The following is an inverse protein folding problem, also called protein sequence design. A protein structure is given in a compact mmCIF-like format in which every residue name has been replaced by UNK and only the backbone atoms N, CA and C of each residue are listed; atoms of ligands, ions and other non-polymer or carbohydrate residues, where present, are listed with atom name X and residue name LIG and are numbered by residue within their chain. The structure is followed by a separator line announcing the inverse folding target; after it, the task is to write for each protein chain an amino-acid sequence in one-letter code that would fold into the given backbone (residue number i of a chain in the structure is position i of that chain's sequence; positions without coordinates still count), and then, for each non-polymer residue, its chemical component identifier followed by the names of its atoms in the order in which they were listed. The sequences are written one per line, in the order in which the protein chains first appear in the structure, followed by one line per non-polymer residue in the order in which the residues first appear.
data_IF_348372136436
#
_entry.id   IF_348372136436
#
_cell.length_a   1.000
_cell.length_b   1.000
_cell.length_c   1.000
_cell.angle_alpha   90.00
_cell.angle_beta   90.00
_cell.angle_gamma   90.00
#
_symmetry.space_group_name_H-M   'P 1'
#
loop_
_entity.id
_entity.type
_entity.pdbx_description
1 polymer ?
#
# COMPACT_ATOMS: atom_id res chain seq x y z
N UNK A 1 -0.41 -40.82 -30.30
CA UNK A 1 1.16 -40.43 -29.79
C UNK A 1 0.83 -39.03 -29.50
N UNK A 2 0.20 -38.34 -28.49
CA UNK A 2 0.58 -37.31 -28.36
C UNK A 2 0.02 -36.73 -26.74
N UNK A 3 0.12 -37.06 -26.08
CA UNK A 3 -0.24 -36.71 -24.48
C UNK A 3 0.57 -35.78 -24.05
N UNK A 4 0.01 -34.31 -24.25
CA UNK A 4 -0.02 -33.24 -22.85
C UNK A 4 -1.02 -33.61 -21.81
N UNK A 5 -0.28 -33.80 -20.82
CA UNK A 5 -1.19 -33.58 -19.58
C UNK A 5 -1.36 -32.20 -18.88
N UNK A 6 -2.12 -31.74 -19.02
CA UNK A 6 -2.41 -30.96 -18.19
C UNK A 6 -2.37 -31.24 -16.49
N UNK A 7 -1.35 -30.35 -16.26
CA UNK A 7 -1.40 -29.92 -14.44
C UNK A 7 -1.89 -28.78 -13.84
N UNK A 8 -2.65 -28.70 -13.19
CA UNK A 8 -3.41 -27.79 -12.88
C UNK A 8 -4.71 -28.15 -11.44
N UNK A 9 -4.37 -28.63 -10.82
CA UNK A 9 -5.73 -28.85 -9.78
C UNK A 9 -5.23 -29.91 -8.52
N UNK A 10 -4.58 -29.14 -7.51
CA UNK A 10 -4.19 -29.31 -6.22
C UNK A 10 -4.31 -27.95 -5.17
N UNK A 11 -5.20 -26.96 -4.97
CA UNK A 11 -5.47 -26.23 -4.06
C UNK A 11 -7.02 -26.36 -3.77
N UNK A 12 -7.14 -27.22 -3.68
CA UNK A 12 -8.89 -27.27 -3.38
C UNK A 12 -9.67 -28.05 -1.98
N UNK A 13 -8.42 -28.51 -1.33
CA UNK A 13 -9.03 -29.35 -0.47
C UNK A 13 -8.59 -28.74 1.56
N UNK A 14 -9.36 -28.24 1.51
CA UNK A 14 -9.57 -27.87 3.03
C UNK A 14 -10.08 -26.34 3.34
N UNK A 15 -11.52 -26.71 3.21
CA UNK A 15 -13.02 -25.89 3.95
C UNK A 15 -13.99 -27.12 3.32
N UNK A 16 -14.80 -27.22 4.93
CA UNK A 16 -15.42 -27.84 4.95
C UNK A 16 -15.88 -28.31 6.76
N UNK A 17 -16.44 -27.63 7.06
CA UNK A 17 -17.40 -27.98 8.47
C UNK A 17 -17.52 -26.38 9.09
N UNK A 18 -18.11 -25.82 8.70
CA UNK A 18 -19.16 -24.70 9.39
C UNK A 18 -20.43 -24.60 9.27
N UNK A 19 -21.12 -24.84 10.85
CA UNK A 19 -22.79 -24.47 10.96
C UNK A 19 -23.36 -23.22 10.38
N UNK A 20 -24.77 -23.33 10.26
CA UNK A 20 -25.21 -21.79 9.91
C UNK A 20 -24.86 -20.78 11.18
N UNK A 21 -24.41 -20.02 10.75
CA UNK A 21 -23.92 -18.65 11.21
C UNK A 21 -25.38 -17.90 11.78
N UNK A 22 -25.65 -17.05 12.36
CA UNK A 22 -26.88 -16.68 12.75
C UNK A 22 -26.76 -15.20 12.14
N UNK A 23 -28.13 -14.54 11.52
CA UNK A 23 -27.71 -13.30 10.73
C UNK A 23 -27.41 -11.86 11.13
N UNK A 24 -26.29 -11.54 10.79
CA UNK A 24 -25.97 -10.10 11.32
C UNK A 24 -26.89 -8.84 11.09
N UNK A 25 -26.88 -8.29 12.29
CA UNK A 25 -27.90 -7.13 11.79
C UNK A 25 -26.94 -6.43 10.81
N UNK A 26 -27.98 -5.65 10.19
CA UNK A 26 -27.70 -4.61 9.00
C UNK A 26 -26.84 -3.56 9.56
N UNK A 27 -25.27 -3.57 9.64
CA UNK A 27 -24.90 -2.24 9.40
C UNK A 27 -25.27 -1.29 8.21
N UNK A 28 -25.49 0.02 8.53
CA UNK A 28 -25.36 1.21 7.45
C UNK A 28 -24.03 0.61 6.58
N UNK A 29 -24.30 1.20 5.69
CA UNK A 29 -22.65 0.55 4.66
C UNK A 29 -22.27 1.91 4.59
N UNK A 30 -21.05 1.89 5.39
CA UNK A 30 -19.84 3.31 5.38
C UNK A 30 -20.74 4.10 3.73
N UNK A 31 -20.85 5.52 3.65
CA UNK A 31 -21.46 5.99 3.10
C UNK A 31 -20.22 5.80 1.62
N UNK A 32 -20.36 5.78 0.42
CA UNK A 32 -19.69 6.21 -0.37
C UNK A 32 -19.07 7.40 -0.12
N UNK A 33 -17.82 7.83 0.16
CA UNK A 33 -17.42 9.04 0.02
C UNK A 33 -18.29 10.29 -0.91
N UNK A 34 -19.01 10.99 -0.73
CA UNK A 34 -19.77 11.85 -1.04
C UNK A 34 -18.58 12.65 -1.73
N UNK A 35 -18.89 13.06 -3.05
CA UNK A 35 -18.03 14.25 -3.64
C UNK A 35 -18.41 15.04 -2.67
N UNK A 36 -16.63 15.57 -2.18
CA UNK A 36 -16.15 16.84 -1.53
C UNK A 36 -16.92 17.90 -2.04
N UNK A 37 -18.00 19.16 -1.40
CA UNK A 37 -18.77 19.66 -1.53
C UNK A 37 -17.67 20.93 -2.08
N UNK A 38 -18.15 21.23 -3.50
CA UNK A 38 -17.31 22.18 -4.68
C UNK A 38 -17.40 23.18 -3.82
N UNK A 39 -16.41 23.66 -3.09
CA UNK A 39 -16.16 25.14 -2.86
C UNK A 39 -14.72 25.57 -3.76
N UNK A 40 -14.97 26.00 -5.44
CA UNK A 40 -14.21 26.39 -5.75
C UNK A 40 -13.34 25.90 -6.65
N UNK A 41 -13.32 25.78 -8.01
CA UNK A 41 -12.67 25.24 -9.63
C UNK A 41 -11.87 24.02 -9.10
N UNK A 42 -13.05 23.06 -9.55
CA UNK A 42 -12.77 21.67 -9.39
C UNK A 42 -11.58 20.75 -9.96
N UNK A 43 -10.55 21.25 -10.20
CA UNK A 43 -9.16 20.40 -11.00
C UNK A 43 -9.94 20.84 -12.68
N UNK A 44 -9.10 21.32 -13.81
CA UNK A 44 -9.39 22.01 -14.82
C UNK A 44 -9.03 20.64 -15.84
N UNK A 45 -8.89 19.37 -15.70
CA UNK A 45 -8.71 18.39 -16.65
C UNK A 45 -9.44 17.28 -15.96
N UNK A 46 -10.60 17.21 -15.54
CA UNK A 46 -11.11 15.97 -15.16
C UNK A 46 -11.14 14.90 -16.42
N UNK A 47 -11.52 15.31 -17.34
CA UNK A 47 -11.83 14.37 -18.51
C UNK A 47 -10.02 13.62 -18.86
N UNK A 48 -9.51 14.69 -19.20
CA UNK A 48 -7.73 13.76 -18.88
C UNK A 48 -7.30 13.17 -18.35
N UNK A 49 -7.69 13.23 -16.86
CA UNK A 49 -7.45 12.39 -15.60
C UNK A 49 -8.14 10.78 -15.80
N UNK A 50 -9.46 11.54 -16.22
CA UNK A 50 -10.31 9.75 -16.49
C UNK A 50 -9.94 9.29 -17.91
N UNK A 51 -9.68 9.66 -18.56
CA UNK A 51 -8.66 9.12 -19.79
C UNK A 51 -7.45 8.29 -19.52
N UNK A 52 -6.59 9.48 -18.97
CA UNK A 52 -5.07 8.85 -17.88
C UNK A 52 -5.24 7.30 -17.42
N UNK A 53 -6.47 7.23 -16.11
CA UNK A 53 -6.62 6.30 -15.65
C UNK A 53 -8.03 5.30 -16.09
N UNK A 54 -8.25 5.04 -17.40
CA UNK A 54 -8.80 4.38 -18.21
C UNK A 54 -8.38 3.20 -18.30
N UNK A 55 -8.79 1.84 -17.43
CA UNK A 55 -8.10 0.42 -17.90
C UNK A 55 -6.96 0.55 -17.07
N UNK A 56 -6.77 1.41 -15.82
CA UNK A 56 -5.25 0.87 -14.95
C UNK A 56 -6.41 -0.06 -14.46
N UNK A 57 -7.75 -0.34 -13.80
CA UNK A 57 -7.76 -2.03 -12.68
C UNK A 57 -7.92 -2.87 -14.04
N UNK A 58 -8.25 -2.91 -14.70
CA UNK A 58 -7.99 -3.85 -15.75
C UNK A 58 -6.47 -4.52 -16.10
N UNK A 59 -6.03 -3.53 -15.92
CA UNK A 59 -3.75 -3.85 -16.15
C UNK A 59 -3.64 -4.04 -14.74
N UNK A 60 -3.86 -3.84 -13.70
CA UNK A 60 -3.65 -4.33 -12.41
C UNK A 60 -4.34 -5.65 -12.31
N UNK A 61 -5.49 -6.14 -12.66
CA UNK A 61 -6.12 -7.57 -12.02
C UNK A 61 -5.53 -8.43 -13.56
N UNK A 62 -4.77 -8.28 -14.43
CA UNK A 62 -4.00 -9.50 -15.24
C UNK A 62 -2.85 -9.72 -14.15
N UNK A 63 -2.13 -8.50 -13.19
CA UNK A 63 -0.91 -9.84 -12.69
C UNK A 63 -1.51 -10.30 -11.74
N UNK A 64 -0.59 -11.67 -11.51
CA UNK A 64 -0.84 -12.57 -10.67
C UNK A 64 -0.79 -12.03 -8.86
N UNK A 65 -1.77 -12.68 -8.52
CA UNK A 65 -2.00 -12.75 -6.93
C UNK A 65 -1.49 -13.79 -6.43
N UNK A 66 -0.44 -13.57 -4.82
CA UNK A 66 0.22 -14.37 -4.30
C UNK A 66 1.33 -15.04 -4.62
N UNK A 67 1.92 -14.35 -6.17
CA UNK A 67 3.10 -14.81 -6.42
C UNK A 67 4.79 -15.22 -5.74
N UNK A 68 4.44 -13.66 -4.75
CA UNK A 68 5.41 -12.99 -3.99
C UNK A 68 5.37 -13.86 -2.66
N UNK A 69 4.60 -14.46 -2.16
CA UNK A 69 3.84 -14.73 -1.24
C UNK A 69 4.64 -16.37 -1.18
N UNK A 70 5.10 -17.20 -2.39
CA UNK A 70 5.65 -18.35 -2.70
C UNK A 70 6.89 -18.19 -1.91
N UNK A 71 7.28 -19.48 -1.03
CA UNK A 71 8.60 -19.49 -0.83
C UNK A 71 9.41 -19.97 -2.26
N UNK A 72 10.64 -19.89 -1.88
CA UNK A 72 11.59 -19.98 -2.97
C UNK A 72 12.55 -21.11 -2.85
N UNK A 73 12.56 -22.40 -3.44
CA UNK A 73 13.70 -23.59 -3.42
C UNK A 73 14.42 -23.64 -4.70
N UNK A 74 14.97 -24.21 -4.75
CA UNK A 74 15.68 -25.33 -6.00
C UNK A 74 15.57 -26.63 -6.04
N UNK A 75 15.56 -26.91 -6.85
CA UNK A 75 15.10 -28.36 -7.05
C UNK A 75 16.52 -29.22 -7.29
N UNK A 76 16.64 -30.15 -5.96
CA UNK A 76 18.09 -30.79 -6.02
C UNK A 76 18.38 -31.40 -7.10
N UNK A 77 17.73 -32.15 -8.16
CA UNK A 77 18.07 -32.64 -9.34
C UNK A 77 18.25 -31.88 -10.60
N UNK A 78 17.33 -30.77 -10.84
CA UNK A 78 17.42 -29.73 -11.60
C UNK A 78 18.15 -28.74 -11.41
N UNK A 79 18.32 -27.67 -10.33
CA UNK A 79 18.95 -26.56 -9.95
C UNK A 79 17.79 -25.81 -10.42
N UNK A 80 16.53 -25.74 -10.79
CA UNK A 80 15.65 -25.06 -10.93
C UNK A 80 14.70 -24.76 -10.52
N UNK A 81 13.98 -23.50 -10.20
CA UNK A 81 13.16 -22.89 -9.03
C UNK A 81 12.36 -23.24 -8.92
N UNK A 82 11.75 -23.37 -7.44
CA UNK A 82 10.15 -24.26 -7.29
C UNK A 82 10.02 -23.30 -6.22
N UNK A 83 8.37 -22.98 -6.40
CA UNK A 83 7.83 -21.87 -5.24
C UNK A 83 6.65 -22.58 -4.97
N UNK A 84 6.67 -22.34 -3.81
CA UNK A 84 5.86 -22.90 -2.89
C UNK A 84 5.13 -22.20 -1.87
N UNK A 85 3.76 -22.82 -1.28
CA UNK A 85 3.35 -22.35 0.07
C UNK A 85 3.88 -23.52 1.46
N UNK A 86 5.39 -23.90 0.73
CA UNK A 86 5.70 -24.67 2.28
C UNK A 86 6.76 -24.05 3.16
N UNK A 87 6.56 -24.19 4.22
CA UNK A 87 7.63 -23.63 5.03
C UNK A 87 9.45 -24.16 5.38
N UNK A 88 10.08 -23.88 5.80
CA UNK A 88 11.13 -24.54 6.09
C UNK A 88 10.76 -26.13 7.00
N UNK A 89 11.69 -26.56 6.51
CA UNK A 89 11.33 -28.30 7.11
C UNK A 89 10.50 -29.26 6.62
N UNK A 90 9.19 -28.81 5.87
CA UNK A 90 8.26 -29.21 4.81
C UNK A 90 8.76 -29.98 3.81
N UNK A 91 8.10 -31.23 3.22
CA UNK A 91 8.25 -31.61 2.19
C UNK A 91 7.26 -30.97 1.06
N UNK A 92 8.24 -30.95 -0.48
CA UNK A 92 7.87 -30.31 -1.22
C UNK A 92 7.85 -31.22 -2.40
N UNK A 93 7.41 -31.29 -3.38
CA UNK A 93 7.18 -32.26 -4.27
C UNK A 93 7.69 -31.31 -5.92
N UNK A 94 9.13 -31.57 -6.31
CA UNK A 94 9.33 -30.80 -7.82
C UNK A 94 8.75 -31.03 -8.78
N UNK A 95 8.02 -30.19 -9.40
CA UNK A 95 7.26 -29.89 -10.70
C UNK A 95 8.24 -30.87 -11.56
N UNK A 96 9.18 -30.98 -12.00
CA UNK A 96 10.29 -31.29 -12.78
C UNK A 96 10.71 -32.68 -13.02
N UNK A 97 10.78 -33.45 -11.49
CA UNK A 97 11.01 -34.69 -11.31
C UNK A 97 10.14 -35.39 -10.66
N UNK A 98 9.19 -35.12 -10.01
CA UNK A 98 7.84 -35.66 -9.00
C UNK A 98 8.98 -35.91 -7.45
N UNK A 99 10.27 -35.79 -7.63
CA UNK A 99 11.17 -36.15 -6.43
C UNK A 99 10.26 -35.24 -5.50
N UNK A 100 10.06 -36.13 -4.32
CA UNK A 100 10.12 -35.38 -2.60
C UNK A 100 11.27 -34.90 -2.16
N UNK A 101 11.12 -33.60 -1.70
CA UNK A 101 12.52 -33.18 -0.95
C UNK A 101 12.09 -32.10 0.41
N UNK A 102 13.04 -31.93 1.02
CA UNK A 102 12.79 -31.27 2.25
C UNK A 102 12.75 -29.66 1.79
N UNK A 103 11.95 -28.84 1.70
CA UNK A 103 11.98 -27.10 1.51
C UNK A 103 13.05 -26.94 2.55
N UNK A 104 14.21 -26.25 1.88
CA UNK A 104 15.34 -25.64 2.31
C UNK A 104 14.71 -23.69 3.79
N UNK A 105 15.76 -23.25 4.29
CA UNK A 105 15.59 -21.91 4.58
C UNK A 105 14.82 -20.98 3.93
N UNK A 106 13.76 -20.28 3.75
CA UNK A 106 13.05 -19.68 2.96
C UNK A 106 13.75 -17.80 3.32
N UNK A 107 13.88 -17.81 2.06
CA UNK A 107 14.55 -16.29 1.72
C UNK A 107 13.50 -15.09 2.78
N UNK A 108 14.22 -14.22 2.18
CA UNK A 108 12.73 -12.45 2.58
C UNK A 108 11.41 -13.00 2.00
N UNK A 109 11.25 -13.79 1.34
CA UNK A 109 10.10 -13.97 0.48
C UNK A 109 9.10 -15.37 0.54
N UNK A 110 8.19 -15.54 0.96
CA UNK A 110 7.27 -16.48 1.63
C UNK A 110 6.79 -16.87 2.89
N UNK A 111 6.23 -17.94 2.97
CA UNK A 111 5.61 -18.07 4.32
C UNK A 111 6.96 -18.86 5.41
N UNK A 112 6.73 -18.11 6.60
CA UNK A 112 7.96 -18.34 7.52
C UNK A 112 7.39 -19.14 8.37
N UNK A 113 6.13 -19.13 8.83
CA UNK A 113 5.37 -20.25 10.05
C UNK A 113 3.90 -20.56 9.85
N UNK A 114 3.77 -21.67 10.64
CA UNK A 114 2.16 -22.10 10.74
C UNK A 114 1.66 -22.07 12.06
N UNK A 115 0.69 -21.99 12.58
CA UNK A 115 0.52 -22.60 13.39
C UNK A 115 0.12 -23.78 13.46
N UNK A 116 -0.75 -24.17 14.75
CA UNK A 116 -0.94 -25.60 15.51
C UNK A 116 -2.20 -26.06 14.44
N UNK A 117 -2.52 -25.35 13.96
CA UNK A 117 -4.10 -26.04 12.86
C UNK A 117 -3.51 -26.03 11.57
N UNK A 118 -2.02 -25.96 11.29
CA UNK A 118 -1.47 -25.98 9.90
C UNK A 118 -1.46 -24.77 8.75
N UNK A 119 -2.39 -23.79 9.55
CA UNK A 119 -2.33 -22.08 8.37
C UNK A 119 -1.18 -21.44 8.74
N UNK A 120 -1.22 -20.70 7.62
CA UNK A 120 0.15 -19.81 7.57
C UNK A 120 -0.02 -18.71 8.46
N UNK A 121 0.76 -18.55 9.13
CA UNK A 121 0.35 -17.79 10.26
C UNK A 121 1.62 -16.01 10.41
N UNK A 122 2.90 -16.23 9.54
CA UNK A 122 3.57 -15.53 9.20
C UNK A 122 4.21 -15.70 7.66
N UNK A 123 4.19 -14.67 7.29
CA UNK A 123 5.25 -14.43 5.55
C UNK A 123 6.73 -13.47 6.11
N UNK A 124 7.89 -14.57 5.51
CA UNK A 124 8.84 -13.25 5.09
C UNK A 124 8.33 -11.68 4.28
N UNK A 125 9.36 -11.06 4.70
CA UNK A 125 9.21 -9.47 4.15
C UNK A 125 8.20 -9.27 4.05
N UNK A 126 7.66 -8.64 3.08
CA UNK A 126 6.26 -7.44 2.62
C UNK A 126 5.87 -8.25 1.65
N UNK A 127 5.56 -9.35 0.97
CA UNK A 127 4.83 -9.69 -0.34
C UNK A 127 3.27 -8.75 -0.73
N UNK A 128 2.73 -8.37 0.28
CA UNK A 128 1.55 -7.07 0.20
C UNK A 128 1.92 -6.38 -0.33
N UNK A 129 2.83 -5.83 -0.45
CA UNK A 129 3.35 -4.43 -1.08
C UNK A 129 2.82 -4.93 -2.63
N UNK A 130 3.37 -6.04 -3.05
CA UNK A 130 3.21 -6.50 -4.46
C UNK A 130 1.67 -7.18 -5.10
N UNK A 131 1.44 -8.04 -4.07
CA UNK A 131 -0.09 -8.87 -4.26
C UNK A 131 -0.98 -7.73 -3.56
N UNK A 132 -1.08 -6.97 -3.20
CA UNK A 132 -2.48 -6.23 -2.27
C UNK A 132 -2.98 -5.82 -3.62
N UNK A 133 -2.04 -4.55 -4.25
CA UNK A 133 -3.48 -3.81 -5.54
C UNK A 133 -3.67 -4.45 -6.30
N UNK A 134 -2.95 -5.51 -7.28
CA UNK A 134 -3.76 -6.75 -8.06
C UNK A 134 -4.96 -7.60 -7.15
N UNK A 135 -5.22 -7.54 -6.22
CA UNK A 135 -5.84 -8.42 -5.34
C UNK A 135 -6.93 -7.73 -5.75
N UNK A 136 -6.78 -5.71 -5.18
CA UNK A 136 -7.52 -5.23 -5.23
C UNK A 136 -8.71 -5.50 -6.20
N UNK A 137 -7.55 -5.01 -7.53
CA UNK A 137 -8.16 -5.21 -8.73
C UNK A 137 -9.05 -5.88 -9.63
N UNK A 138 -8.90 -7.21 -8.82
CA UNK A 138 -9.85 -8.38 -9.58
C UNK A 138 -10.52 -8.02 -8.31
N UNK A 139 -10.45 -8.34 -7.66
CA UNK A 139 -11.92 -8.31 -6.62
C UNK A 139 -12.91 -6.40 -6.90
N UNK A 140 -12.51 -5.84 -7.36
CA UNK A 140 -13.48 -4.59 -8.08
C UNK A 140 -13.91 -5.07 -9.08
N UNK A 141 -13.49 -6.32 -9.92
CA UNK A 141 -14.38 -6.27 -11.30
C UNK A 141 -14.52 -7.65 -10.83
N UNK A 142 -14.66 -8.70 -10.19
CA UNK A 142 -14.98 -10.06 -9.58
C UNK A 142 -15.05 -9.68 -8.25
N UNK A 143 -15.88 -9.23 -7.40
CA UNK A 143 -16.32 -9.69 -5.91
C UNK A 143 -16.20 -11.18 -5.63
N UNK A 144 -16.95 -12.17 -6.62
CA UNK A 144 -17.04 -13.81 -6.64
C UNK A 144 -15.58 -14.11 -6.60
N UNK A 145 -14.58 -13.73 -6.83
CA UNK A 145 -13.16 -14.13 -6.82
C UNK A 145 -12.41 -14.91 -5.92
N UNK A 146 -12.89 -16.25 -5.14
CA UNK A 146 -12.61 -17.02 -4.49
C UNK A 146 -11.58 -17.58 -4.13
N UNK A 147 -10.46 -17.54 -5.44
CA UNK A 147 -9.00 -17.74 -4.84
C UNK A 147 -8.44 -16.45 -4.04
N UNK A 148 -8.74 -15.22 -4.76
CA UNK A 148 -8.12 -14.12 -4.37
C UNK A 148 -8.95 -13.83 -2.63
N UNK A 149 -9.78 -14.11 -2.31
CA UNK A 149 -10.65 -14.27 -0.79
C UNK A 149 -10.10 -14.77 -0.59
N UNK A 150 -9.70 -16.09 -0.51
CA UNK A 150 -8.99 -17.27 0.01
C UNK A 150 -7.36 -16.86 0.53
N UNK A 151 -6.86 -16.17 -0.72
CA UNK A 151 -5.48 -15.60 -0.55
C UNK A 151 -5.17 -14.82 0.92
N UNK A 152 -6.21 -13.41 0.70
CA UNK A 152 -6.49 -12.92 1.44
C UNK A 152 -6.94 -13.24 3.14
N UNK A 153 -7.86 -13.95 3.10
CA UNK A 153 -8.13 -14.60 4.26
C UNK A 153 -7.04 -15.64 4.89
N UNK A 154 -5.77 -15.67 4.54
CA UNK A 154 -4.79 -16.09 5.11
C UNK A 154 -3.91 -15.21 6.13
N UNK A 155 -4.06 -16.44 7.41
CA UNK A 155 -3.61 -15.39 8.51
C UNK A 155 -2.35 -14.43 8.86
N UNK A 156 -1.41 -14.87 8.13
CA UNK A 156 -0.32 -14.65 8.00
C UNK A 156 -0.39 -13.18 6.92
N UNK A 157 -1.43 -13.22 5.66
CA UNK A 157 -1.55 -11.79 5.25
C UNK A 157 -2.31 -10.93 5.59
N UNK A 158 -3.27 -11.23 6.78
CA UNK A 158 -3.77 -10.36 7.83
C UNK A 158 -3.31 -9.45 8.92
N UNK A 159 -1.73 -10.19 8.53
CA UNK A 159 -1.01 -9.89 10.28
C UNK A 159 -0.20 -9.07 9.11
N UNK A 160 0.01 -8.70 7.95
CA UNK A 160 0.97 -7.90 6.99
C UNK A 160 0.68 -6.65 7.38
N UNK A 161 0.73 -5.68 8.42
CA UNK A 161 0.54 -4.15 8.54
C UNK A 161 2.24 -3.48 8.46
N UNK A 162 2.76 -3.64 7.77
CA UNK A 162 4.43 -3.76 7.92
C UNK A 162 4.28 -2.38 6.37
N UNK A 163 4.40 -1.26 6.94
CA UNK A 163 4.63 0.28 5.79
C UNK A 163 3.46 -0.18 4.45
N UNK A 164 4.13 -0.78 3.52
CA UNK A 164 3.14 -1.07 2.26
C UNK A 164 2.10 -1.25 2.07
N UNK A 165 2.45 -3.00 2.59
CA UNK A 165 0.75 -3.67 3.13
C UNK A 165 0.03 -3.24 4.16
N UNK A 166 0.61 -2.02 4.75
CA UNK A 166 -0.66 -0.96 5.30
C UNK A 166 -1.14 -0.11 5.07
N UNK A 167 -0.85 0.77 4.14
CA UNK A 167 -1.16 1.08 3.23
C UNK A 167 -1.68 0.83 2.03
N UNK A 168 -1.74 -0.33 1.28
CA UNK A 168 -2.81 -1.14 0.83
C UNK A 168 -3.70 -1.42 1.31
N UNK A 169 -3.74 -1.98 2.91
CA UNK A 169 -4.95 -2.88 3.85
C UNK A 169 -5.86 -1.44 3.52
N UNK A 170 -5.19 -0.60 4.16
CA UNK A 170 -6.20 1.28 4.63
C UNK A 170 -6.36 1.49 3.16
N UNK A 171 -6.38 0.92 1.90
CA UNK A 171 -7.34 0.79 0.42
C UNK A 171 -8.16 0.30 0.32
N UNK A 172 -7.61 -0.86 0.82
CA UNK A 172 -8.84 -2.36 0.65
C UNK A 172 -9.75 -2.07 1.18
N UNK A 173 -9.86 -1.96 2.24
CA UNK A 173 -10.51 -2.15 3.76
C UNK A 173 -11.76 -1.26 3.18
N UNK A 174 -11.57 0.58 3.11
CA UNK A 174 -13.30 0.47 2.73
C UNK A 174 -13.68 0.37 1.09
N UNK A 175 -13.01 0.23 0.62
CA UNK A 175 -13.32 -0.81 -0.94
C UNK A 175 -14.65 -1.40 -0.80
N UNK A 176 -13.98 -3.32 -0.09
CA UNK A 176 -14.19 -4.18 -0.33
C UNK A 176 -14.63 -5.29 0.93
N UNK A 177 -13.86 -4.64 2.14
CA UNK A 177 -14.03 -5.42 3.18
C UNK A 177 -15.80 -5.63 3.53
N UNK A 178 -16.82 -4.81 3.65
CA UNK A 178 -17.93 -4.87 3.80
C UNK A 178 -19.00 -6.16 2.46
N UNK A 179 -18.92 -5.43 1.45
CA UNK A 179 -19.54 -5.80 0.41
C UNK A 179 -18.97 -7.32 0.02
N UNK A 180 -17.65 -7.09 -0.13
CA UNK A 180 -17.08 -8.59 -1.06
C UNK A 180 -16.22 -9.64 0.10
N UNK A 181 -15.79 -9.40 1.33
CA UNK A 181 -15.39 -10.67 2.09
C UNK A 181 -16.10 -10.42 3.38
N UNK A 182 -17.00 -10.14 3.94
CA UNK A 182 -17.89 -10.33 5.06
C UNK A 182 -17.42 -10.09 6.34
N UNK A 183 -18.31 -10.26 7.08
CA UNK A 183 -18.24 -9.91 8.55
C UNK A 183 -16.94 -11.19 9.55
N UNK A 184 -16.85 -12.30 8.87
CA UNK A 184 -15.77 -12.94 9.50
C UNK A 184 -14.67 -12.17 9.36
N UNK A 185 -13.95 -12.34 8.01
CA UNK A 185 -12.52 -11.99 7.74
C UNK A 185 -12.82 -10.45 8.24
N UNK A 186 -13.80 -9.64 8.28
CA UNK A 186 -13.63 -7.94 9.08
C UNK A 186 -13.29 -8.67 10.38
N UNK A 187 -13.96 -9.40 11.10
CA UNK A 187 -13.35 -9.31 12.36
C UNK A 187 -11.96 -9.86 12.81
N UNK A 188 -11.38 -10.80 11.49
CA UNK A 188 -10.23 -11.46 11.89
C UNK A 188 -9.33 -10.26 11.29
N UNK A 189 -9.41 -9.52 10.82
CA UNK A 189 -8.14 -8.53 9.91
C UNK A 189 -8.47 -7.62 11.17
N UNK A 190 -9.62 -6.83 11.41
CA UNK A 190 -9.54 -6.19 13.20
C UNK A 190 -8.61 -6.80 13.78
N UNK A 191 -8.70 -8.01 14.69
CA UNK A 191 -8.03 -8.91 15.42
C UNK A 191 -6.47 -8.83 14.98
N UNK A 192 -6.02 -8.74 13.46
CA UNK A 192 -4.66 -8.88 13.54
C UNK A 192 -4.31 -7.47 13.43
N UNK A 193 -4.93 -6.13 13.30
CA UNK A 193 -4.64 -5.01 13.78
C UNK A 193 -4.75 -4.80 14.92
N UNK A 194 -5.31 -5.32 15.73
CA UNK A 194 -5.20 -4.75 17.08
C UNK A 194 -4.34 -5.86 18.30
N UNK A 195 -3.28 -6.10 17.44
CA UNK A 195 -2.48 -7.04 17.74
C UNK A 195 -1.12 -6.25 17.09
N UNK A 196 -1.14 -6.13 16.30
CA UNK A 196 0.03 -5.89 15.40
C UNK A 196 1.06 -5.01 15.77
N UNK A 197 2.11 -5.87 15.74
CA UNK A 197 3.71 -5.13 16.04
C UNK A 197 4.38 -5.53 14.76
N UNK A 198 5.96 -5.05 14.79
CA UNK A 198 6.51 -5.54 13.95
C UNK A 198 7.88 -5.39 14.70
N UNK A 199 8.98 -6.34 14.94
CA UNK A 199 10.29 -6.26 15.71
C UNK A 199 11.58 -6.05 14.45
N UNK A 200 10.81 -6.42 12.80
CA UNK A 200 12.24 -6.12 11.76
C UNK A 200 12.41 -4.44 11.64
N UNK A 201 13.50 -4.25 11.20
CA UNK A 201 14.22 -2.93 10.33
C UNK A 201 13.13 -2.65 9.38
N UNK A 202 12.68 -1.33 8.92
CA UNK A 202 12.42 -1.36 7.47
C UNK A 202 13.64 -0.20 6.50
N UNK A 203 13.17 -1.20 5.87
CA UNK A 203 14.54 -1.28 4.53
C UNK A 203 15.92 -1.58 5.38
N UNK A 204 17.16 -1.89 3.72
CA UNK A 204 17.25 -2.41 2.54
C UNK A 204 18.56 -2.75 2.54
N UNK A 205 18.24 -4.32 1.92
CA UNK A 205 19.74 -4.58 1.64
C UNK A 205 19.89 -6.15 1.45
N UNK A 206 21.10 -6.79 0.74
CA UNK A 206 21.40 -7.81 0.51
C UNK A 206 21.71 -8.28 2.14
N UNK A 207 22.60 -7.97 2.57
CA UNK A 207 23.20 -8.19 3.96
C UNK A 207 22.22 -8.13 4.74
N UNK A 208 21.04 -8.78 5.46
CA UNK A 208 19.98 -8.56 5.78
C UNK A 208 20.47 -9.96 7.76
N UNK A 209 21.16 -9.50 7.90
CA UNK A 209 22.00 -9.82 9.30
C UNK A 209 20.83 -9.27 10.50
N UNK A 210 20.46 -10.23 11.77
CA UNK A 210 19.22 -9.75 12.50
C UNK A 210 19.40 -8.40 13.06
N UNK A 211 18.94 -7.00 12.44
CA UNK A 211 19.48 -6.26 12.97
C UNK A 211 17.89 -5.60 14.42
N UNK A 212 18.54 -5.83 15.58
CA UNK A 212 17.63 -5.87 16.79
C UNK A 212 16.92 -4.11 16.93
N UNK A 213 15.72 -3.90 16.64
CA UNK A 213 15.26 -2.51 17.47
C UNK A 213 15.22 -2.53 18.32
N UNK A 214 15.37 -1.36 19.54
CA UNK A 214 15.18 -1.26 20.47
C UNK A 214 13.57 -1.27 20.94
N UNK A 215 12.72 -0.90 19.87
CA UNK A 215 11.11 -1.26 20.45
C UNK A 215 10.83 -1.52 19.35
N UNK A 216 9.69 -2.63 19.38
CA UNK A 216 8.84 -2.79 17.94
C UNK A 216 8.37 -1.95 17.51
N UNK A 217 8.40 -1.45 16.09
CA UNK A 217 7.67 -0.74 15.43
C UNK A 217 5.88 -1.38 15.43
N UNK A 218 4.90 -0.31 15.55
CA UNK A 218 3.41 -0.88 15.38
C UNK A 218 2.77 0.49 15.08
N UNK A 219 1.42 0.87 14.54
CA UNK A 219 0.73 1.62 13.45
C UNK A 219 1.00 2.87 14.22
N UNK A 220 0.60 3.18 15.38
CA UNK A 220 0.33 4.62 16.21
C UNK A 220 2.04 5.34 16.67
N UNK A 221 3.07 4.61 16.52
CA UNK A 221 3.82 5.65 16.97
C UNK A 221 4.57 5.85 18.47
N UNK A 222 5.86 6.24 18.92
CA UNK A 222 5.89 7.25 19.98
C UNK A 222 5.76 8.19 20.13
N UNK A 223 4.80 9.08 21.38
CA UNK A 223 4.96 10.59 21.38
C UNK A 223 6.30 11.15 21.77
N UNK A 224 6.06 12.05 21.12
CA UNK A 224 7.46 12.60 20.93
C UNK A 224 8.55 12.96 20.64
N UNK A 225 7.98 11.87 19.27
CA UNK A 225 9.13 11.58 18.27
C UNK A 225 8.59 11.81 16.70
N UNK A 226 9.59 12.38 15.96
CA UNK A 226 9.29 12.87 14.82
C UNK A 226 8.43 11.55 14.09
N UNK A 227 6.75 11.98 14.07
CA UNK A 227 5.98 10.84 13.27
C UNK A 227 5.93 10.37 13.95
N UNK A 228 6.46 10.01 15.38
CA UNK A 228 5.90 8.54 16.35
C UNK A 228 7.47 7.34 16.59
N UNK A 229 8.68 7.87 15.37
CA UNK A 229 9.66 6.86 15.20
C UNK A 229 10.97 7.34 15.77
N UNK A 230 11.43 6.57 16.91
CA UNK A 230 12.77 7.25 17.75
C UNK A 230 14.27 7.40 16.34
N UNK A 231 14.63 7.85 16.19
CA UNK A 231 16.01 7.86 15.60
C UNK A 231 17.40 6.85 15.54
N UNK A 232 16.91 5.46 16.22
CA UNK A 232 17.92 4.58 16.75
C UNK A 232 17.59 3.42 15.88
N UNK A 233 16.22 3.04 15.75
CA UNK A 233 15.25 2.03 15.24
C UNK A 233 14.75 2.15 13.42
N UNK A 234 14.92 3.21 13.09
CA UNK A 234 14.93 3.32 11.59
C UNK A 234 13.72 3.63 11.11
N UNK A 235 13.64 3.53 10.06
CA UNK A 235 12.12 3.80 9.29
C UNK A 235 12.43 5.44 8.30
N UNK A 236 12.36 5.68 7.16
CA UNK A 236 12.76 6.70 6.38
C UNK A 236 11.14 7.39 7.18
N UNK A 237 10.87 8.70 6.27
CA UNK A 237 9.86 9.39 6.69
C UNK A 237 8.57 8.81 6.36
N UNK A 238 8.38 8.14 5.07
CA UNK A 238 7.57 7.73 4.05
C UNK A 238 6.65 6.17 4.68
N UNK A 239 7.68 5.55 5.34
CA UNK A 239 7.41 4.37 6.26
C UNK A 239 6.44 4.17 7.10
N UNK A 240 7.01 5.56 8.15
CA UNK A 240 6.23 6.51 9.50
C UNK A 240 5.08 6.56 8.86
N UNK A 241 4.68 7.88 7.68
CA UNK A 241 3.37 8.19 7.16
C UNK A 241 2.91 7.32 7.41
N UNK A 242 3.47 5.63 6.30
CA UNK A 242 2.08 4.91 5.64
C UNK A 242 1.52 4.35 7.02
N UNK A 243 2.70 3.83 8.27
CA UNK A 243 2.18 3.55 9.48
C UNK A 243 0.91 4.10 10.20
N UNK A 244 1.65 5.56 10.13
CA UNK A 244 0.63 6.60 10.97
C UNK A 244 -1.02 7.00 10.08
N UNK A 245 -0.75 6.88 8.77
CA UNK A 245 -2.12 7.19 8.31
C UNK A 245 -3.04 6.10 8.38
N UNK A 246 -2.51 4.41 8.23
CA UNK A 246 -3.12 3.65 8.16
C UNK A 246 -3.87 3.53 9.74
N UNK A 247 -2.79 3.45 10.79
CA UNK A 247 -3.50 3.84 12.27
C UNK A 247 -4.32 4.43 12.65
N UNK A 248 -4.58 5.90 11.94
CA UNK A 248 -5.62 6.73 12.66
C UNK A 248 -6.75 6.13 11.42
N UNK A 249 -6.69 6.19 10.10
CA UNK A 249 -7.85 5.26 9.63
C UNK A 249 -8.68 4.15 9.99
N UNK A 250 -7.77 3.01 10.65
CA UNK A 250 -8.27 2.16 11.43
C UNK A 250 -9.06 2.40 12.79
N UNK A 251 -8.52 3.60 13.58
CA UNK A 251 -9.13 4.04 14.66
C UNK A 251 -10.00 4.74 14.54
N UNK A 252 -10.48 5.12 13.37
CA UNK A 252 -11.49 6.07 13.11
C UNK A 252 -12.99 5.10 12.15
N UNK A 253 -12.51 3.64 12.03
CA UNK A 253 -13.36 2.93 10.96
C UNK A 253 -13.95 1.84 12.43
N UNK A 254 -12.99 1.51 12.94
CA UNK A 254 -13.38 0.33 13.68
C UNK A 254 -14.03 0.36 15.08
N UNK A 255 -14.78 1.09 15.18
CA UNK A 255 -15.88 1.66 16.62
C UNK A 255 -14.88 1.73 17.88
N UNK A 256 -15.58 2.17 18.59
CA UNK A 256 -15.10 2.35 19.82
C UNK A 256 -14.36 1.26 21.23
N UNK A 257 -14.66 -0.01 21.14
CA UNK A 257 -14.24 -1.16 21.52
C UNK A 257 -12.87 -1.62 20.61
N UNK A 258 -12.61 -1.25 19.26
CA UNK A 258 -11.39 -1.59 18.39
C UNK A 258 -10.34 -1.31 19.58
N UNK A 259 -9.06 -2.12 19.06
CA UNK A 259 -7.88 -2.09 19.44
C UNK A 259 -6.72 -1.72 17.84
N UNK A 260 -5.76 -0.51 18.27
CA UNK A 260 -4.96 -0.59 17.02
C UNK A 260 -3.60 -0.68 17.67
N UNK A 261 -2.60 -1.78 17.59
CA UNK A 261 -1.38 -2.19 18.36
C UNK A 261 -1.71 -2.06 19.36
N UNK A 262 -3.06 -2.99 20.26
CA UNK A 262 -2.71 -3.20 21.43
C UNK A 262 -2.96 -1.74 22.16
N UNK A 263 -3.40 -0.64 21.62
CA UNK A 263 -4.12 0.48 21.73
C UNK A 263 -5.86 1.01 21.83
N UNK A 264 -6.68 1.05 22.89
CA UNK A 264 -7.83 1.70 22.39
C UNK A 264 -8.00 2.53 21.33
N UNK A 265 -9.18 2.13 19.93
CA UNK A 265 -8.98 3.00 18.76
C UNK A 265 -9.16 4.43 19.62
N UNK A 266 -9.86 5.12 20.45
CA UNK A 266 -10.25 6.64 20.57
C UNK A 266 -8.82 7.13 21.07
N UNK A 267 -7.48 6.14 21.89
CA UNK A 267 -6.85 6.47 22.67
C UNK A 267 -5.48 6.49 21.05
N UNK A 268 -5.60 5.58 20.12
CA UNK A 268 -4.61 5.40 19.06
C UNK A 268 -5.12 6.80 18.33
N UNK A 269 -6.12 7.30 18.40
CA UNK A 269 -6.49 8.39 17.37
C UNK A 269 -5.86 9.95 17.95
N UNK A 270 -5.95 9.98 19.25
CA UNK A 270 -6.03 11.11 20.07
C UNK A 270 -3.66 11.20 19.82
N UNK A 271 -3.57 9.94 19.72
CA UNK A 271 -2.54 9.89 19.77
C UNK A 271 -1.51 10.32 18.58
N UNK A 272 -2.02 9.53 17.77
CA UNK A 272 -1.69 9.82 15.97
C UNK A 272 -1.92 11.20 15.35
N UNK A 273 -2.91 11.90 15.66
CA UNK A 273 -3.14 13.44 15.24
C UNK A 273 -2.82 14.31 15.41
N UNK A 274 -1.89 14.54 16.76
CA UNK A 274 -0.94 15.23 16.80
C UNK A 274 0.51 15.05 16.36
N UNK A 275 0.70 13.69 15.93
CA UNK A 275 1.69 13.66 15.35
C UNK A 275 1.90 13.96 13.83
N UNK A 276 0.93 14.05 13.16
CA UNK A 276 0.74 14.39 11.64
C UNK A 276 0.46 15.66 11.43
N UNK A 277 -0.28 16.38 12.70
CA UNK A 277 -0.25 17.67 12.37
C UNK A 277 0.91 18.42 12.96
N UNK A 278 1.43 18.19 13.63
CA UNK A 278 3.03 18.31 13.41
C UNK A 278 4.02 18.30 12.35
N UNK A 279 3.97 17.13 11.96
CA UNK A 279 4.69 16.76 11.15
C UNK A 279 4.50 17.87 9.45
N UNK A 280 2.78 18.01 9.40
CA UNK A 280 2.61 18.76 8.71
C UNK A 280 3.28 20.62 9.23
N UNK A 281 2.88 20.87 10.29
CA UNK A 281 3.61 22.30 10.84
C UNK A 281 5.19 22.44 10.37
N UNK A 282 6.16 20.97 10.38
CA UNK A 282 7.16 21.32 10.51
C UNK A 282 7.55 20.98 8.75
N UNK A 283 7.24 20.05 7.73
CA UNK A 283 7.06 20.11 6.43
C UNK A 283 7.11 21.79 6.30
N UNK A 284 5.96 22.38 6.25
CA UNK A 284 5.71 23.92 5.99
C UNK A 284 6.38 24.57 6.24
N UNK A 285 7.96 24.50 7.47
CA UNK A 285 8.53 24.99 7.61
C UNK A 285 9.94 25.22 7.53
N UNK A 286 10.60 23.92 7.41
CA UNK A 286 11.85 23.18 7.13
C UNK A 286 11.65 22.41 6.22
N UNK A 287 10.84 21.73 5.37
CA UNK A 287 10.58 21.49 4.69
C UNK A 287 11.12 19.75 4.73
N UNK A 288 10.75 18.80 3.81
CA UNK A 288 10.47 17.01 3.97
C UNK A 288 12.17 16.58 3.56
N UNK A 289 11.85 15.67 4.98
CA UNK A 289 13.81 15.28 5.42
C UNK A 289 13.78 13.53 4.18
N UNK A 290 13.13 13.70 3.45
CA UNK A 290 12.97 12.66 2.41
C UNK A 290 13.48 14.00 0.79
N UNK A 291 13.88 15.37 0.64
CA UNK A 291 14.26 16.01 -0.17
C UNK A 291 13.60 15.14 -1.82
N UNK A 292 11.66 15.90 -1.88
CA UNK A 292 11.33 15.27 -2.91
C UNK A 292 11.77 14.06 -3.78
N UNK A 293 12.25 12.87 -2.64
CA UNK A 293 12.36 11.67 -3.41
C UNK A 293 11.48 11.08 -4.11
N UNK A 294 11.78 11.43 -5.38
CA UNK A 294 10.99 10.31 -6.76
C UNK A 294 10.77 8.71 -6.17
N UNK A 295 11.22 8.56 -5.16
CA UNK A 295 11.25 6.68 -4.82
C UNK A 295 10.34 6.52 -3.60
N UNK A 296 10.72 7.76 -3.16
CA UNK A 296 9.75 7.74 -1.60
C UNK A 296 8.20 8.67 -1.66
N UNK A 297 8.55 9.88 -2.27
CA UNK A 297 7.04 10.41 -2.48
C UNK A 297 5.70 9.68 -2.88
N UNK A 298 5.87 9.08 -3.63
CA UNK A 298 4.75 8.21 -3.90
C UNK A 298 3.86 7.03 -2.64
N UNK A 299 4.71 6.52 -2.26
CA UNK A 299 4.38 6.29 -1.20
C UNK A 299 4.01 7.02 0.01
N UNK A 300 4.25 8.34 0.40
CA UNK A 300 3.50 9.12 0.95
C UNK A 300 2.50 9.45 1.01
N UNK A 301 2.17 9.96 -0.69
CA UNK A 301 1.24 9.77 -1.66
C UNK A 301 -0.38 9.17 -1.08
N UNK A 302 0.51 8.01 -1.41
CA UNK A 302 -0.65 6.74 -1.30
C UNK A 302 -1.35 6.91 0.24
N UNK A 303 -0.42 6.82 1.37
CA UNK A 303 -0.88 7.19 3.07
C UNK A 303 -1.76 8.17 2.15
N UNK A 304 -1.69 9.27 2.38
CA UNK A 304 -2.77 10.34 2.56
C UNK A 304 -3.89 10.18 1.41
N UNK A 305 -3.35 9.95 0.10
CA UNK A 305 -5.09 9.26 -0.16
C UNK A 305 -5.79 8.51 0.31
N UNK A 306 -5.61 7.64 0.86
CA UNK A 306 -6.12 7.09 1.62
C UNK A 306 -7.06 7.75 2.88
N UNK A 307 -6.49 8.55 3.84
CA UNK A 307 -7.00 9.68 4.75
C UNK A 307 -8.04 10.81 4.09
N UNK A 308 -7.66 11.11 2.51
CA UNK A 308 -8.63 11.92 2.24
C UNK A 308 -9.69 11.20 1.43
N UNK A 309 -9.39 9.89 1.00
CA UNK A 309 -10.60 9.68 -0.03
C UNK A 309 -11.66 8.82 1.41
N UNK A 310 -11.01 8.36 2.33
CA UNK A 310 -11.54 7.57 3.48
C UNK A 310 -11.85 7.35 5.12
N UNK A 311 -11.16 8.93 5.61
CA UNK A 311 -11.90 9.75 6.77
C UNK A 311 -13.10 9.90 6.71
N UNK A 312 -13.92 9.62 7.61
CA UNK A 312 -15.04 9.92 8.37
C UNK A 312 -14.90 11.50 8.87
N UNK A 313 -13.72 11.94 9.13
CA UNK A 313 -13.55 13.23 9.82
C UNK A 313 -12.86 14.48 8.99
N UNK A 314 -13.81 15.13 8.43
CA UNK A 314 -13.53 16.66 7.32
C UNK A 314 -12.29 16.82 7.79
N UNK A 315 -12.33 17.10 9.27
CA UNK A 315 -10.65 18.14 9.25
C UNK A 315 -9.36 16.79 8.99
N UNK A 316 -9.35 15.70 9.20
CA UNK A 316 -8.91 14.60 8.67
C UNK A 316 -8.26 14.78 7.21
N UNK A 317 -9.69 14.72 6.36
CA UNK A 317 -9.31 15.13 4.91
C UNK A 317 -8.75 16.00 4.48
N UNK A 318 -9.03 17.48 5.48
CA UNK A 318 -8.49 18.23 5.27
C UNK A 318 -6.69 18.41 5.34
N UNK A 319 -6.40 17.99 6.52
CA UNK A 319 -4.84 17.55 6.51
C UNK A 319 -4.27 16.72 5.21
N UNK A 320 -4.68 15.86 4.83
CA UNK A 320 -4.68 14.99 4.08
C UNK A 320 -4.67 15.49 2.45
N UNK A 321 -5.66 16.66 2.20
CA UNK A 321 -4.87 17.43 1.38
C UNK A 321 -4.36 18.47 1.49
N UNK A 322 -4.20 19.22 2.33
CA UNK A 322 -2.96 19.27 2.53
C UNK A 322 -1.60 19.64 2.08
N UNK A 323 -1.44 18.06 2.97
CA UNK A 323 -0.17 17.48 2.52
C UNK A 323 -0.03 16.89 1.13
N UNK A 324 -1.15 15.99 0.54
CA UNK A 324 -1.07 15.92 -1.33
C UNK A 324 -0.90 17.02 -1.74
N UNK A 325 -1.10 18.19 -1.50
CA UNK A 325 -0.80 19.57 -1.93
C UNK A 325 0.43 20.13 -1.96
N UNK A 326 0.56 20.09 -0.23
CA UNK A 326 2.34 20.58 -0.44
C UNK A 326 3.53 19.54 -1.56
N UNK A 327 2.89 18.21 -1.18
CA UNK A 327 3.39 17.11 -2.06
C UNK A 327 3.77 17.64 -3.62
N UNK A 328 3.06 17.49 -4.10
CA UNK A 328 2.30 18.28 -5.34
C UNK A 328 3.24 19.57 -5.73
N UNK A 329 2.57 20.44 -5.33
CA UNK A 329 2.99 22.02 -5.34
C UNK A 329 5.14 21.98 -5.20
N UNK A 330 6.11 20.86 -3.95
CA UNK A 330 7.11 21.11 -3.85
C UNK A 330 7.70 20.09 -5.57
N UNK A 331 7.16 19.56 -5.50
CA UNK A 331 7.44 18.53 -6.68
C UNK A 331 7.43 19.01 -8.08
N UNK A 332 6.37 19.28 -8.32
CA UNK A 332 5.54 20.17 -9.51
C UNK A 332 6.96 20.99 -9.83
N UNK A 333 7.46 22.07 -8.64
CA UNK A 333 8.48 23.56 -9.19
C UNK A 333 9.43 22.97 -9.76
N UNK A 334 10.10 21.60 -9.24
CA UNK A 334 11.18 20.86 -10.04
C UNK A 334 11.18 20.22 -10.86
N UNK A 335 10.51 19.64 -11.49
CA UNK A 335 9.98 18.99 -13.28
C UNK A 335 10.85 20.07 -14.00
N UNK A 336 11.16 19.10 -15.07
CA UNK A 336 11.20 19.46 -16.44
C UNK A 336 10.17 18.65 -17.43
N UNK A 337 9.41 19.17 -18.69
CA UNK A 337 9.04 18.54 -19.36
C UNK A 337 8.39 17.09 -18.81
N UNK A 338 7.37 17.00 -17.62
CA UNK A 338 6.92 16.15 -16.92
C UNK A 338 8.13 15.19 -16.03
N UNK A 339 9.53 15.36 -15.83
CA UNK A 339 10.30 14.39 -15.63
C UNK A 339 10.88 15.71 -14.21
N UNK A 340 11.07 15.08 -12.97
CA UNK A 340 12.11 15.42 -12.08
C UNK A 340 13.12 16.14 -12.28
N UNK A 341 13.59 17.01 -12.42
CA UNK A 341 14.78 17.79 -12.67
C UNK A 341 15.72 18.37 -11.55
N UNK A 342 15.27 18.68 -10.50
CA UNK A 342 15.83 19.18 -9.07
C UNK A 342 16.39 17.85 -8.52
N UNK A 343 17.44 18.85 -7.79
CA UNK A 343 17.82 18.14 -6.59
C UNK A 343 17.20 16.82 -5.94
N UNK A 344 17.62 15.80 -5.65
CA UNK A 344 16.81 14.72 -4.68
C UNK A 344 17.26 14.25 -3.93
N UNK A 345 16.72 13.18 -2.71
CA UNK A 345 17.60 11.82 -2.47
C UNK A 345 17.14 10.86 -2.65
N UNK A 346 17.96 10.07 -2.72
CA UNK A 346 17.30 8.36 -2.57
C UNK A 346 16.03 7.87 -3.78
N UNK A 347 16.74 9.14 -5.06
CA UNK A 347 15.80 8.96 -6.46
C UNK A 347 16.82 8.81 -7.13
N UNK A 348 16.85 8.33 -8.23
CA UNK A 348 17.25 8.23 -9.45
C UNK A 348 16.74 8.54 -10.43
N UNK A 349 17.41 9.92 -11.30
CA UNK A 349 16.82 10.16 -12.73
C UNK A 349 17.14 9.26 -13.54
N UNK A 350 15.95 8.54 -14.13
CA UNK A 350 15.14 7.58 -15.09
C UNK A 350 16.58 7.98 -16.24
N UNK A 351 16.64 6.59 -16.94
CA UNK A 351 17.82 6.85 -18.46
C UNK A 351 16.77 7.68 -19.59
N UNK A 352 15.96 8.14 -19.13
CA UNK A 352 15.30 9.52 -20.20
C UNK A 352 14.40 9.19 -20.93
N UNK A 353 13.93 7.76 -20.82
CA UNK A 353 12.95 7.53 -22.07
C UNK A 353 12.05 6.31 -21.22
N UNK A 354 11.71 6.68 -20.01
CA UNK A 354 10.25 6.07 -19.18
C UNK A 354 10.20 7.27 -18.17
N UNK A 355 8.95 7.16 -17.23
CA UNK A 355 8.90 7.76 -16.58
C UNK A 355 9.08 7.18 -15.34
N UNK A 356 9.68 7.90 -14.21
CA UNK A 356 9.42 7.57 -12.56
C UNK A 356 8.11 7.20 -11.83
N UNK A 357 8.25 6.20 -11.47
CA UNK A 357 7.07 5.94 -10.10
C UNK A 357 6.18 7.32 -10.13
N UNK A 358 7.00 8.52 -9.27
CA UNK A 358 6.38 9.61 -9.23
C UNK A 358 6.09 10.58 -10.37
N UNK A 359 6.82 10.31 -11.09
CA UNK A 359 6.61 11.11 -12.71
C UNK A 359 5.03 10.51 -12.90
N UNK A 360 5.17 9.38 -13.36
CA UNK A 360 3.83 8.21 -13.60
C UNK A 360 2.57 8.93 -13.04
N UNK A 361 2.46 9.44 -11.61
CA UNK A 361 1.86 9.84 -10.79
C UNK A 361 1.43 11.27 -11.31
N UNK A 362 2.30 12.23 -11.73
CA UNK A 362 2.40 13.65 -12.05
C UNK A 362 1.70 13.35 -13.27
N UNK A 363 1.80 12.54 -14.26
CA UNK A 363 1.38 12.42 -15.66
C UNK A 363 -0.45 12.37 -15.16
N UNK A 364 -0.59 11.43 -14.69
CA UNK A 364 -2.17 10.77 -14.33
C UNK A 364 -2.63 12.02 -13.89
N UNK A 365 -2.23 13.11 -12.89
CA UNK A 365 -2.65 14.36 -12.67
C UNK A 365 -2.70 15.31 -13.73
N UNK A 366 -1.88 15.34 -14.84
CA UNK A 366 -1.96 16.16 -16.38
C UNK A 366 -0.75 17.10 -16.20
N UNK A 367 0.38 16.47 -15.55
CA UNK A 367 1.76 17.31 -15.82
C UNK A 367 1.51 16.73 -17.49
N UNK A 368 2.52 17.28 -18.49
CA UNK A 368 2.53 17.21 -19.63
C UNK A 368 4.09 16.89 -20.17
N UNK A 369 4.46 16.26 -20.53
CA UNK A 369 5.80 15.63 -21.27
C UNK A 369 5.76 14.84 -22.45
N UNK A 370 6.95 15.15 -23.25
CA UNK A 370 7.31 14.27 -24.12
C UNK A 370 7.85 13.10 -24.29
N UNK A 371 8.34 11.98 -23.01
CA UNK A 371 8.47 11.01 -22.87
C UNK A 371 7.01 9.82 -23.47
N UNK A 372 7.51 9.19 -24.60
CA UNK A 372 6.53 8.56 -25.11
C UNK A 372 5.64 7.55 -23.80
N UNK A 373 4.32 8.03 -23.54
CA UNK A 373 3.58 7.31 -22.57
C UNK A 373 2.30 6.51 -23.48
N UNK A 374 2.79 4.92 -23.41
CA UNK A 374 1.38 4.38 -23.45
C UNK A 374 0.08 4.22 -22.75
N UNK A 375 -0.71 5.06 -22.53
CA UNK A 375 -1.58 5.40 -21.20
C UNK A 375 -2.69 4.11 -21.80
N UNK A 376 -2.56 3.33 -22.17
CA UNK A 376 -3.59 2.03 -21.74
C UNK A 376 -2.98 0.85 -21.50
N UNK A 377 -1.54 0.86 -21.29
CA UNK A 377 -0.63 0.30 -20.63
C UNK A 377 0.28 0.78 -19.30
N UNK A 378 0.14 1.76 -19.20
CA UNK A 378 0.46 2.68 -17.63
C UNK A 378 -0.43 2.10 -16.53
N UNK A 379 0.64 1.89 -15.87
CA UNK A 379 0.19 1.55 -14.06
C UNK A 379 0.68 2.02 -13.07
N UNK A 380 0.25 3.13 -12.48
CA UNK A 380 1.08 3.79 -11.74
C UNK A 380 0.86 2.86 -10.46
N UNK A 381 -0.42 3.32 -9.89
CA UNK A 381 -0.77 2.77 -8.66
C UNK A 381 -2.22 2.39 -8.43
N UNK A 382 -3.20 1.53 -7.44
CA UNK A 382 -4.43 1.04 -7.20
C UNK A 382 -4.75 2.95 -6.82
N UNK A 383 -4.13 3.41 -6.06
CA UNK A 383 -4.48 4.26 -5.57
C UNK A 383 -4.89 5.60 -6.11
N UNK A 384 -4.13 6.01 -7.16
CA UNK A 384 -4.52 6.72 -8.48
C UNK A 384 -5.81 6.58 -9.06
N UNK A 385 -5.90 5.08 -9.16
CA UNK A 385 -6.86 4.48 -10.11
C UNK A 385 -7.95 4.80 -9.45
N UNK A 386 -8.56 4.82 -8.34
CA UNK A 386 -9.99 4.98 -7.37
C UNK A 386 -9.43 6.36 -6.78
N UNK A 387 -8.74 7.25 -6.30
CA UNK A 387 -9.00 8.64 -5.69
C UNK A 387 -9.76 9.47 -5.97
N UNK A 388 -10.73 9.75 -5.28
CA UNK A 388 -11.23 11.25 -5.33
C UNK A 388 -10.33 12.46 -5.36
N UNK A 389 -9.40 12.56 -5.05
CA UNK A 389 -8.29 13.75 -5.40
C UNK A 389 -8.17 14.25 -6.15
N UNK A 390 -8.54 15.82 -6.13
CA UNK A 390 -7.81 16.52 -7.75
C UNK A 390 -7.21 17.78 -7.15
N UNK A 391 -6.31 17.65 -7.83
CA UNK A 391 -5.32 19.09 -7.64
C UNK A 391 -5.88 19.92 -7.86
N UNK A 392 -6.29 21.23 -6.72
CA UNK A 392 -6.86 22.78 -7.57
C UNK A 392 -6.20 23.18 -8.50
N UNK A 393 -6.68 24.42 -9.27
CA UNK A 393 -6.54 24.97 -10.40
C UNK A 393 -5.17 25.28 -10.14
N UNK A 394 -4.66 25.77 -9.14
CA UNK A 394 -3.02 26.55 -9.27
C UNK A 394 -2.51 25.32 -8.73
N UNK A 395 -2.19 23.97 -8.32
CA UNK A 395 -1.68 23.16 -8.31
C UNK A 395 -1.34 22.35 -9.66
N UNK A 396 -2.45 22.38 -10.55
CA UNK A 396 -2.90 21.90 -11.93
C UNK A 396 -1.48 23.03 -12.74
N UNK A 397 -2.04 24.18 -12.81
CA UNK A 397 -0.92 25.44 -13.33
C UNK A 397 0.27 25.50 -13.03
N UNK A 398 0.93 24.93 -11.89
CA UNK A 398 2.39 24.74 -11.52
C UNK A 398 2.36 23.11 -12.64
N UNK A 399 1.57 22.26 -12.48
CA UNK A 399 1.85 20.88 -12.52
C UNK A 399 2.38 21.35 -14.47
N UNK A 400 1.16 22.38 -15.01
CA UNK A 400 0.84 22.24 -16.98
C UNK A 400 1.67 23.42 -17.16
N UNK A 401 2.76 23.78 -16.05
CA UNK A 401 3.66 25.36 -16.63
C UNK A 401 2.91 26.50 -17.05
N UNK A 402 1.70 26.51 -16.57
CA UNK A 402 0.96 27.76 -17.12
C UNK A 402 1.00 28.62 -15.99
N UNK A 403 2.10 28.98 -15.98
CA UNK A 403 2.37 29.91 -14.69
C UNK A 403 3.02 31.41 -15.70
N UNK A 404 2.56 32.33 -15.40
CA UNK A 404 2.85 33.74 -15.76
C UNK A 404 4.58 34.01 -15.07
N UNK A 405 5.79 34.24 -16.58
CA UNK A 405 6.79 34.34 -16.24
C UNK A 405 7.78 36.06 -15.79
N UNK A 406 8.36 36.36 -15.81
CA UNK A 406 9.07 35.35 -14.23
C UNK A 406 8.25 34.99 -13.48
N UNK A 407 8.30 34.39 -12.60
CA UNK A 407 7.82 34.15 -11.01
C UNK A 407 9.37 33.66 -10.72
N UNK A 408 8.29 34.38 -8.94
CA UNK A 408 9.28 34.10 -7.95
C UNK A 408 8.54 32.31 -7.32
N UNK A 409 9.30 31.57 -6.45
CA UNK A 409 9.04 30.59 -5.32
C UNK A 409 9.69 30.25 -4.07
N UNK A 410 9.16 30.66 -3.20
CA UNK A 410 9.36 30.34 -1.81
C UNK A 410 9.43 29.20 -1.38
N UNK A 411 10.34 28.31 -1.25
CA UNK A 411 10.46 26.67 -0.60
C UNK A 411 10.76 26.46 0.47
N UNK A 412 10.08 26.22 1.38
CA UNK A 412 10.90 25.56 2.41
C UNK A 412 11.43 24.31 2.36
N UNK A 413 13.10 24.06 2.82
CA UNK A 413 13.72 22.95 2.34
C UNK A 413 14.75 22.27 3.12
N UNK A 414 14.80 21.48 3.69
CA UNK A 414 15.95 21.13 4.89
C UNK A 414 17.65 21.32 4.87
#
# INVERSE_FOLDING_TARGET
MSNRHKVSAAAAVFLSAAGPVPAAAQKTPLPSPAPPPSSGGTYPDESGFEQRVRGMIEQFAKRPVGQKCLAFSACPDTGLPVRTFSVQGEEVVSPYTGRRYVQGDTGYFGPKARGADGRITAFGGDPLKQDLPPAIARLLRDPGDIEVKAFLSVPGSLRQQYHFAATNWARFYPLLADNVMGAEWEAQFKAAIAVYTESRRPSDGLARENLPISTPHDLIGEPGELLGGNVKDGGTENHKTMWRTSGLLYAQWFGPEARISGVPAAEAERRITPMLTGFLRTILTVGNGEYESSTYYPYSLRAYLNLHDFSPKPQTRALARTMLDYYLATYALKCVNGVHAGAEKRGWAGDGDQLGEMDAHLYVWGSPTTIPVETASLVTSIHQATTAYRPNRILHHLLTRKIALPFEAQMARP
#
